data_IF_945531955066
#
_entry.id   IF_945531955066
#
_cell.length_a   1.000
_cell.length_b   1.000
_cell.length_c   1.000
_cell.angle_alpha   90.00
_cell.angle_beta   90.00
_cell.angle_gamma   90.00
#
_symmetry.space_group_name_H-M   'P 1'
#
loop_
_entity.id
_entity.type
_entity.pdbx_description
1 polymer ?
#
# COMPACT_ATOMS: atom_id res chain seq x y z
N UNK A 1 79.48 37.89 -3.63
CA UNK A 1 78.34 37.45 -4.22
C UNK A 1 77.95 36.05 -4.11
N UNK A 2 76.46 36.14 -4.08
CA UNK A 2 75.81 34.75 -3.55
C UNK A 2 76.25 34.18 -2.25
N UNK A 3 74.82 33.36 -1.77
CA UNK A 3 75.02 32.21 -1.32
C UNK A 3 74.13 32.58 0.42
N UNK A 4 73.27 33.41 0.70
CA UNK A 4 72.62 33.50 2.18
C UNK A 4 70.93 34.57 2.00
N UNK A 5 70.06 33.08 1.49
CA UNK A 5 68.53 33.19 1.79
C UNK A 5 68.36 32.34 0.45
N UNK A 6 67.45 31.56 1.00
CA UNK A 6 66.13 30.38 0.59
C UNK A 6 65.42 29.37 1.30
N UNK A 7 66.36 29.35 2.16
CA UNK A 7 65.59 27.80 2.76
C UNK A 7 64.83 27.95 4.33
N UNK A 8 64.38 29.22 4.93
CA UNK A 8 63.54 28.89 5.92
C UNK A 8 62.09 29.39 5.84
N UNK A 9 61.95 30.21 4.84
CA UNK A 9 61.18 30.68 4.60
C UNK A 9 59.66 29.96 4.21
N UNK A 10 59.89 28.75 3.65
CA UNK A 10 58.61 28.15 3.02
C UNK A 10 57.90 26.84 3.87
N UNK A 11 58.67 26.99 4.82
CA UNK A 11 57.75 25.65 6.80
C UNK A 11 56.63 26.41 7.01
N UNK A 12 57.15 27.52 6.82
CA UNK A 12 55.80 28.47 8.20
C UNK A 12 54.90 28.64 7.06
N UNK A 13 54.19 28.91 5.83
CA UNK A 13 53.20 29.12 5.63
C UNK A 13 52.04 28.23 4.98
N UNK A 14 52.63 26.72 5.06
CA UNK A 14 51.67 25.59 4.58
C UNK A 14 51.11 24.94 5.88
N UNK A 15 50.79 25.66 7.48
CA UNK A 15 50.09 25.12 8.49
C UNK A 15 49.00 25.75 8.72
N UNK A 16 48.36 26.80 8.19
CA UNK A 16 47.70 27.63 8.66
C UNK A 16 46.23 27.38 7.60
N UNK A 17 46.11 27.13 6.39
CA UNK A 17 45.08 26.29 5.78
C UNK A 17 44.54 25.24 5.66
N UNK A 18 44.79 24.58 6.82
CA UNK A 18 44.00 23.07 7.48
C UNK A 18 42.40 23.60 7.25
N UNK A 19 41.85 24.43 5.97
CA UNK A 19 40.29 24.56 6.72
C UNK A 19 40.21 23.23 6.83
N UNK A 20 39.43 22.64 7.84
CA UNK A 20 38.97 21.23 8.27
C UNK A 20 37.54 21.73 7.46
N UNK A 21 37.35 21.09 6.18
CA UNK A 21 35.52 21.31 5.95
C UNK A 21 35.01 20.24 7.27
N UNK A 22 34.78 20.46 8.27
CA UNK A 22 33.71 19.95 9.06
C UNK A 22 32.61 19.99 8.01
N UNK A 23 32.39 18.82 7.38
CA UNK A 23 30.96 18.72 6.57
C UNK A 23 30.07 18.52 8.04
N UNK A 24 29.68 20.14 8.40
CA UNK A 24 28.81 19.87 8.99
C UNK A 24 27.58 19.04 8.66
N UNK A 25 27.56 17.70 8.86
CA UNK A 25 26.19 16.96 8.89
C UNK A 25 25.25 17.81 9.95
N UNK A 26 23.97 18.53 8.90
CA UNK A 26 22.79 19.20 10.27
C UNK A 26 22.32 17.88 10.45
N UNK A 27 22.40 18.05 11.73
CA UNK A 27 21.84 17.25 12.65
C UNK A 27 20.49 16.99 12.47
N UNK A 28 19.94 16.22 11.17
CA UNK A 28 18.96 16.23 10.55
C UNK A 28 17.49 16.21 11.76
N UNK A 29 17.83 15.49 12.79
CA UNK A 29 16.84 15.24 13.79
C UNK A 29 16.80 16.92 14.72
N UNK A 30 17.43 17.92 13.99
CA UNK A 30 17.45 18.74 14.91
C UNK A 30 15.92 19.07 15.64
N UNK A 31 15.29 19.47 14.58
CA UNK A 31 13.76 19.50 14.97
C UNK A 31 12.94 18.55 15.55
N UNK A 32 12.94 16.97 14.92
CA UNK A 32 12.51 16.75 16.20
C UNK A 32 13.04 15.81 17.71
N UNK A 33 13.92 16.52 17.87
CA UNK A 33 14.61 16.59 19.43
C UNK A 33 13.99 17.82 20.12
N UNK A 34 13.34 18.82 19.51
CA UNK A 34 12.41 19.47 20.37
C UNK A 34 11.16 19.17 20.25
N UNK A 35 10.43 18.70 21.81
CA UNK A 35 9.24 18.81 21.83
C UNK A 35 8.03 19.41 21.28
N UNK A 36 8.19 20.99 21.05
CA UNK A 36 7.63 21.57 20.51
C UNK A 36 7.04 21.05 19.01
N UNK A 37 7.99 20.60 18.25
CA UNK A 37 7.48 19.83 16.98
C UNK A 37 6.47 18.83 16.97
N UNK A 38 6.26 18.13 17.97
CA UNK A 38 5.51 17.30 18.62
C UNK A 38 4.46 17.45 18.79
N UNK A 39 4.32 18.43 19.29
CA UNK A 39 2.94 19.62 19.90
C UNK A 39 2.22 20.00 18.84
N UNK A 40 3.51 20.82 18.15
CA UNK A 40 2.37 21.61 16.99
C UNK A 40 1.76 20.06 15.53
N UNK A 41 2.70 19.18 15.84
CA UNK A 41 2.43 17.80 14.57
C UNK A 41 0.93 17.23 14.91
N UNK A 42 1.00 16.99 16.27
CA UNK A 42 -0.14 16.72 17.22
C UNK A 42 -1.53 17.75 17.34
N UNK A 43 -0.95 18.91 17.15
CA UNK A 43 -2.26 19.94 17.25
C UNK A 43 -2.87 20.02 16.16
N UNK A 44 -1.85 19.95 14.43
CA UNK A 44 -2.51 19.85 13.14
C UNK A 44 -3.38 18.47 12.78
N UNK A 45 -2.97 17.64 13.47
CA UNK A 45 -3.93 16.50 12.85
C UNK A 45 -4.57 16.20 13.54
N UNK A 46 -4.79 16.75 15.09
CA UNK A 46 -6.59 17.12 15.60
C UNK A 46 -7.56 18.18 15.51
N UNK A 47 -6.78 18.65 14.38
CA UNK A 47 -7.19 20.17 13.63
C UNK A 47 -7.77 19.49 12.66
N UNK A 48 -7.24 18.75 12.13
CA UNK A 48 -7.46 18.11 10.53
C UNK A 48 -8.84 17.29 10.93
N UNK A 49 -8.67 16.53 11.73
CA UNK A 49 -9.79 15.50 12.02
C UNK A 49 -11.09 16.50 12.54
N UNK A 50 -10.89 16.97 13.55
CA UNK A 50 -12.30 17.99 13.93
C UNK A 50 -12.92 18.79 12.57
N UNK A 51 -11.88 18.84 11.68
CA UNK A 51 -12.77 19.10 10.33
C UNK A 51 -13.35 18.62 9.30
N UNK A 52 -13.03 17.37 9.93
CA UNK A 52 -14.01 16.03 8.88
C UNK A 52 -15.45 15.89 8.79
N UNK A 53 -15.86 16.07 7.59
CA UNK A 53 -17.59 16.13 7.54
C UNK A 53 -17.91 14.43 6.97
N UNK A 54 -19.01 13.93 7.18
CA UNK A 54 -19.56 12.95 6.60
C UNK A 54 -20.08 13.42 4.79
N UNK A 55 -20.00 12.41 4.01
CA UNK A 55 -20.80 13.00 2.50
C UNK A 55 -21.64 11.81 1.98
N UNK A 56 -22.57 12.28 1.58
CA UNK A 56 -23.45 11.81 0.68
C UNK A 56 -22.99 10.33 0.04
N UNK A 57 -24.20 10.15 -0.82
CA UNK A 57 -23.81 8.92 -1.23
C UNK A 57 -22.73 8.88 -2.60
N UNK A 58 -22.40 8.09 -2.82
CA UNK A 58 -21.11 8.11 -3.71
C UNK A 58 -21.27 7.82 -5.19
N UNK A 59 -20.90 8.57 -6.09
CA UNK A 59 -21.26 8.69 -7.25
C UNK A 59 -20.61 7.25 -8.08
N UNK A 60 -19.10 7.60 -7.78
CA UNK A 60 -18.31 7.16 -7.82
C UNK A 60 -17.29 5.94 -7.32
N UNK A 61 -17.27 4.66 -7.37
CA UNK A 61 -16.22 3.64 -6.08
C UNK A 61 -14.54 3.41 -7.06
N UNK A 62 -14.29 3.65 -6.20
CA UNK A 62 -12.96 2.94 -6.56
C UNK A 62 -12.27 2.25 -5.65
N UNK A 63 -11.84 0.87 -5.66
CA UNK A 63 -11.04 0.10 -5.19
C UNK A 63 -9.63 -0.06 -5.62
N UNK A 64 -9.03 0.11 -4.63
CA UNK A 64 -7.10 -0.31 -4.41
C UNK A 64 -6.84 -1.51 -3.75
N UNK A 65 -6.54 -1.87 -4.44
CA UNK A 65 -6.05 -3.75 -3.91
C UNK A 65 -4.68 -3.97 -3.72
N UNK A 66 -3.58 -3.96 -2.97
CA UNK A 66 -2.38 -4.31 -2.77
C UNK A 66 -2.76 -5.88 -2.60
N UNK A 67 -2.37 -7.05 -3.06
CA UNK A 67 -3.00 -8.46 -3.86
C UNK A 67 -1.44 -8.37 -2.67
N UNK A 68 -1.53 -9.40 -1.68
CA UNK A 68 -0.28 -9.66 0.11
C UNK A 68 0.21 -8.37 0.45
N UNK A 69 -0.60 -7.16 0.74
CA UNK A 69 0.08 -5.93 1.19
C UNK A 69 -0.48 -6.20 2.23
N UNK A 70 0.00 -6.73 3.23
CA UNK A 70 -0.14 -6.71 4.92
C UNK A 70 0.64 -5.53 5.45
N UNK A 71 0.07 -4.92 6.44
CA UNK A 71 0.52 -3.83 7.51
C UNK A 71 2.33 -4.07 7.62
N UNK A 72 3.22 -4.69 7.37
CA UNK A 72 4.36 -4.99 7.26
C UNK A 72 4.98 -4.50 6.29
N UNK A 73 4.26 -4.59 4.90
CA UNK A 73 4.71 -4.40 3.66
C UNK A 73 4.42 -3.04 3.41
N UNK A 74 3.61 -2.62 4.14
CA UNK A 74 3.29 -0.69 3.89
C UNK A 74 4.11 -0.56 4.67
N UNK A 75 4.54 -0.58 5.67
CA UNK A 75 5.79 0.03 6.71
C UNK A 75 6.50 0.03 5.80
N UNK A 76 7.15 -1.06 5.52
CA UNK A 76 8.28 -1.16 4.53
C UNK A 76 8.42 -0.31 3.70
N UNK A 77 7.46 -0.74 2.54
CA UNK A 77 7.03 0.43 1.32
C UNK A 77 7.17 1.77 1.80
N UNK A 78 6.56 2.14 2.68
CA UNK A 78 6.92 3.44 3.08
C UNK A 78 8.27 4.39 3.56
N UNK A 79 9.24 3.58 4.51
CA UNK A 79 10.16 3.84 4.76
C UNK A 79 10.93 3.76 3.69
N UNK A 80 10.99 2.89 2.19
CA UNK A 80 11.11 2.85 1.12
C UNK A 80 11.33 3.84 0.35
N UNK A 81 9.91 4.32 0.58
CA UNK A 81 9.46 5.53 -1.11
C UNK A 81 9.91 7.06 0.04
N UNK A 82 9.81 7.30 1.06
CA UNK A 82 10.58 7.98 1.76
C UNK A 82 12.39 8.54 1.62
N UNK A 83 13.20 7.47 1.82
CA UNK A 83 14.46 6.96 0.79
C UNK A 83 14.74 7.34 -0.64
N UNK A 84 13.97 6.88 -1.19
CA UNK A 84 13.80 7.31 -2.66
C UNK A 84 13.52 8.82 -2.76
N UNK A 85 13.18 9.45 -1.76
CA UNK A 85 12.84 11.14 -1.99
C UNK A 85 14.38 11.49 -1.00
N UNK A 86 15.04 11.44 -0.96
CA UNK A 86 16.27 11.54 0.02
C UNK A 86 15.93 11.53 1.63
N UNK A 87 14.60 11.61 2.08
CA UNK A 87 14.44 11.24 3.49
C UNK A 87 14.48 9.97 4.10
N UNK A 88 14.45 9.74 5.99
CA UNK A 88 15.05 8.77 6.24
C UNK A 88 14.66 7.75 6.48
N UNK A 89 12.89 7.75 5.74
CA UNK A 89 12.18 7.20 5.68
C UNK A 89 10.34 6.73 6.55
N UNK A 90 11.10 6.84 7.67
CA UNK A 90 10.16 6.36 8.62
C UNK A 90 9.22 7.54 8.79
N UNK A 91 9.39 9.02 8.55
CA UNK A 91 8.49 10.24 8.83
C UNK A 91 7.98 10.38 7.19
N UNK A 92 7.91 9.50 5.95
CA UNK A 92 7.42 9.78 4.90
C UNK A 92 5.77 9.24 5.02
N UNK A 93 5.03 9.58 4.09
CA UNK A 93 3.76 9.21 4.17
C UNK A 93 2.71 8.82 2.60
N UNK A 94 2.49 7.61 2.50
CA UNK A 94 2.23 7.09 1.13
C UNK A 94 0.99 7.55 1.04
N UNK A 95 0.75 8.16 -0.19
CA UNK A 95 -0.88 8.67 -0.97
C UNK A 95 -2.06 8.15 -0.01
N UNK A 96 -2.20 7.05 0.44
CA UNK A 96 -3.64 6.47 1.55
C UNK A 96 -2.79 6.53 2.88
N UNK A 97 -1.39 7.00 3.26
CA UNK A 97 -1.48 6.87 4.93
C UNK A 97 -2.95 8.31 5.27
N UNK A 98 -2.77 9.20 3.73
CA UNK A 98 -3.43 10.13 4.43
C UNK A 98 -4.77 10.29 4.33
N UNK A 99 -5.74 9.11 4.06
CA UNK A 99 -6.44 8.81 4.26
C UNK A 99 -7.74 8.42 5.61
N UNK A 100 -8.07 9.84 5.59
CA UNK A 100 -9.22 9.80 7.21
C UNK A 100 -9.93 8.57 7.44
N UNK A 101 -9.44 7.51 7.30
CA UNK A 101 -10.67 6.24 7.80
C UNK A 101 -9.66 5.22 7.78
N UNK A 102 -9.57 4.64 8.99
CA UNK A 102 -8.82 3.30 8.75
C UNK A 102 -9.55 2.35 9.43
N UNK A 103 -9.10 0.78 8.99
CA UNK A 103 -9.87 -0.04 9.29
C UNK A 103 -9.20 -1.63 9.32
N UNK A 104 -9.80 -2.49 10.05
CA UNK A 104 -8.76 -3.62 10.26
C UNK A 104 -9.31 -4.62 9.42
N UNK A 105 -9.28 -5.33 8.59
CA UNK A 105 -10.25 -6.87 8.28
C UNK A 105 -9.77 -8.34 8.31
N UNK A 106 -10.56 -8.89 8.94
CA UNK A 106 -10.59 -10.19 9.31
C UNK A 106 -10.51 -11.14 7.75
N UNK A 107 -9.31 -11.65 7.62
CA UNK A 107 -9.22 -12.39 6.49
C UNK A 107 -9.49 -13.69 6.24
N UNK A 108 -9.21 -14.29 7.77
CA UNK A 108 -10.06 -15.95 6.93
C UNK A 108 -11.14 -16.18 5.98
N UNK A 109 -11.36 -17.38 5.81
CA UNK A 109 -12.00 -17.86 4.80
C UNK A 109 -12.82 -19.19 5.16
N UNK A 110 -13.64 -19.55 4.98
CA UNK A 110 -14.85 -20.61 4.81
C UNK A 110 -14.37 -22.12 6.22
N UNK A 111 -13.28 -22.23 4.98
CA UNK A 111 -12.23 -23.96 5.28
C UNK A 111 -10.88 -23.22 5.48
N UNK A 112 -10.04 -22.51 5.62
CA UNK A 112 -8.93 -21.85 6.07
C UNK A 112 -8.97 -20.33 6.75
N UNK A 113 -7.52 -20.47 7.83
CA UNK A 113 -7.29 -19.58 8.38
C UNK A 113 -6.43 -18.55 7.17
N UNK A 114 -6.01 -19.30 6.98
CA UNK A 114 -4.79 -18.55 5.64
C UNK A 114 -5.36 -18.40 4.43
N UNK A 115 -6.29 -17.34 4.37
CA UNK A 115 -6.74 -17.65 2.86
C UNK A 115 -5.85 -16.97 1.44
N UNK A 116 -6.36 -17.72 0.17
CA UNK A 116 -5.97 -16.87 -0.78
C UNK A 116 -6.54 -15.92 -1.18
N UNK A 117 -6.13 -15.40 -2.67
CA UNK A 117 -6.89 -14.40 -3.27
C UNK A 117 -7.98 -14.53 -3.98
N UNK A 118 -8.20 -15.77 -4.32
CA UNK A 118 -9.85 -16.48 -4.68
C UNK A 118 -10.95 -16.38 -3.71
N UNK A 119 -10.83 -16.82 -2.76
CA UNK A 119 -11.74 -16.73 -1.52
C UNK A 119 -11.78 -14.98 -0.42
N UNK A 120 -10.74 -14.65 -0.94
CA UNK A 120 -10.82 -12.79 -0.60
C UNK A 120 -11.44 -11.95 -1.36
N UNK A 121 -10.57 -12.61 -2.74
CA UNK A 121 -11.62 -11.51 -3.55
C UNK A 121 -13.40 -11.68 -3.78
N UNK A 122 -13.87 -12.80 -3.41
CA UNK A 122 -15.07 -12.83 -3.52
C UNK A 122 -15.57 -12.49 -2.03
N UNK A 123 -15.00 -12.41 -0.98
CA UNK A 123 -15.12 -11.81 0.24
C UNK A 123 -15.44 -10.69 -0.04
N UNK A 124 -14.38 -9.51 -0.55
CA UNK A 124 -14.37 -7.91 -0.86
C UNK A 124 -14.96 -7.52 -1.97
N UNK A 125 -15.24 -8.26 -3.39
CA UNK A 125 -16.14 -7.57 -4.34
C UNK A 125 -17.66 -8.30 -4.06
N UNK A 126 -18.07 -9.37 -3.43
CA UNK A 126 -19.06 -10.07 -3.64
C UNK A 126 -19.63 -10.31 -2.04
N UNK A 127 -18.80 -9.70 -1.54
CA UNK A 127 -19.51 -9.53 -0.09
C UNK A 127 -19.64 -10.59 1.11
N UNK A 128 -19.15 -11.76 0.32
CA UNK A 128 -19.73 -13.42 1.15
C UNK A 128 -18.11 -13.88 1.00
N UNK A 129 -17.98 -14.38 2.44
CA UNK A 129 -16.98 -15.13 2.33
C UNK A 129 -16.97 -16.78 1.61
N UNK A 130 -16.04 -17.50 1.03
CA UNK A 130 -16.30 -18.63 0.84
C UNK A 130 -14.93 -19.50 0.95
N UNK A 131 -14.81 -20.52 0.23
CA UNK A 131 -13.23 -21.76 0.52
C UNK A 131 -12.81 -21.54 -0.36
N UNK A 132 -11.37 -21.94 0.05
CA UNK A 132 -9.98 -21.63 -0.39
C UNK A 132 -10.16 -22.14 -2.20
N UNK A 133 -9.44 -21.27 -3.11
CA UNK A 133 -9.63 -21.24 -4.32
C UNK A 133 -10.82 -21.37 -5.24
N UNK A 134 -12.10 -21.09 -5.02
CA UNK A 134 -13.39 -20.80 -5.90
C UNK A 134 -13.55 -19.46 -5.85
N UNK A 135 -13.95 -19.01 -6.81
CA UNK A 135 -13.86 -17.61 -7.13
C UNK A 135 -15.75 -17.28 -7.07
N UNK A 136 -16.33 -16.17 -7.21
CA UNK A 136 -17.54 -15.49 -6.88
C UNK A 136 -19.06 -16.69 -6.85
N UNK A 137 -18.59 -17.68 -5.94
CA UNK A 137 -19.71 -18.82 -5.60
C UNK A 137 -19.90 -19.26 -3.79
N UNK A 138 -21.01 -19.13 -3.32
CA UNK A 138 -20.85 -18.77 -2.12
C UNK A 138 -20.36 -20.18 -1.42
N UNK A 139 -20.16 -20.38 0.38
CA UNK A 139 -19.26 -21.51 0.78
C UNK A 139 -19.68 -23.22 0.49
N UNK A 140 -20.83 -23.36 -0.10
CA UNK A 140 -21.39 -24.86 -0.19
C UNK A 140 -20.60 -25.50 -1.71
N UNK A 141 -19.84 -24.44 -2.40
CA UNK A 141 -19.16 -25.01 -3.72
C UNK A 141 -18.53 -25.97 -3.13
N UNK A 142 -17.87 -26.47 -3.88
CA UNK A 142 -16.99 -27.52 -3.87
C UNK A 142 -15.74 -27.27 -5.06
N UNK A 143 -14.28 -27.26 -4.38
CA UNK A 143 -13.08 -26.63 -5.29
C UNK A 143 -12.96 -27.73 -6.51
N UNK A 144 -12.25 -27.22 -7.70
CA UNK A 144 -12.62 -28.61 -8.57
C UNK A 144 -13.93 -29.29 -9.29
N UNK A 145 -14.90 -28.65 -8.75
CA UNK A 145 -16.25 -30.04 -8.93
C UNK A 145 -16.86 -28.66 -9.84
N UNK A 146 -16.84 -28.58 -11.20
CA UNK A 146 -18.28 -27.85 -11.73
C UNK A 146 -19.45 -28.44 -11.36
N UNK A 147 -19.52 -29.32 -11.56
CA UNK A 147 -21.62 -29.35 -11.02
C UNK A 147 -22.28 -29.58 -9.88
N UNK A 148 -21.47 -29.10 -8.67
CA UNK A 148 -21.45 -28.19 -7.86
C UNK A 148 -21.23 -26.77 -7.57
N UNK A 149 -21.10 -25.80 -8.91
CA UNK A 149 -21.33 -24.25 -8.76
C UNK A 149 -22.71 -24.21 -9.08
N UNK A 150 -23.68 -25.07 -9.66
CA UNK A 150 -24.80 -24.22 -9.84
C UNK A 150 -25.57 -24.34 -9.08
N UNK A 151 -26.60 -22.97 -8.65
CA UNK A 151 -26.82 -22.24 -7.66
C UNK A 151 -26.32 -21.61 -6.49
N UNK A 152 -24.90 -21.82 -6.67
CA UNK A 152 -24.04 -21.14 -5.32
C UNK A 152 -23.27 -20.07 -5.95
N UNK A 153 -23.44 -18.91 -6.87
CA UNK A 153 -22.81 -18.30 -7.75
C UNK A 153 -23.44 -16.85 -7.33
N UNK A 154 -22.51 -16.07 -6.88
CA UNK A 154 -22.93 -14.64 -6.11
C UNK A 154 -22.62 -13.66 -7.00
N UNK A 155 -23.45 -13.05 -6.85
CA UNK A 155 -23.03 -11.18 -7.89
C UNK A 155 -22.22 -10.54 -6.85
N UNK A 156 -21.27 -10.14 -7.68
CA UNK A 156 -20.38 -9.04 -7.17
C UNK A 156 -20.91 -7.09 -6.90
N UNK A 157 -20.02 -6.68 -6.46
CA UNK A 157 -20.34 -5.21 -6.93
C UNK A 157 -20.50 -4.52 -7.81
N UNK A 158 -19.73 -5.57 -8.76
CA UNK A 158 -19.42 -4.57 -10.57
C UNK A 158 -20.72 -5.20 -10.88
N UNK A 159 -21.10 -6.45 -10.84
CA UNK A 159 -22.88 -6.39 -10.88
C UNK A 159 -23.95 -5.63 -11.03
N UNK A 160 -23.46 -5.42 -9.72
CA UNK A 160 -24.70 -4.38 -8.84
C UNK A 160 -24.54 -3.12 -9.78
N UNK A 161 -23.41 -2.43 -9.70
CA UNK A 161 -22.83 -0.97 -10.52
C UNK A 161 -23.26 -1.43 -11.55
N UNK A 162 -23.41 -2.14 -12.59
CA UNK A 162 -23.77 -2.61 -14.49
C UNK A 162 -25.45 -2.73 -14.06
N UNK A 163 -26.22 -3.47 -13.47
CA UNK A 163 -27.61 -3.30 -12.75
C UNK A 163 -28.05 -2.12 -12.81
N UNK A 164 -27.57 -1.01 -11.93
CA UNK A 164 -27.41 0.41 -11.29
C UNK A 164 -27.31 1.41 -13.01
N UNK A 165 -27.05 0.85 -13.99
CA UNK A 165 -26.94 1.50 -15.39
C UNK A 165 -25.65 2.25 -15.22
N UNK A 166 -24.23 2.08 -13.94
CA UNK A 166 -23.32 2.45 -13.90
C UNK A 166 -22.11 1.37 -14.89
N UNK A 167 -21.19 2.73 -15.29
CA UNK A 167 -20.05 1.79 -16.01
C UNK A 167 -19.06 1.17 -15.33
N UNK A 168 -18.31 -0.08 -15.54
CA UNK A 168 -17.51 -0.73 -14.66
C UNK A 168 -16.38 -0.98 -15.18
N UNK A 169 -14.72 -1.14 -14.58
CA UNK A 169 -13.60 -1.32 -15.04
C UNK A 169 -12.68 -2.02 -14.23
N UNK A 170 -11.73 -3.28 -14.52
CA UNK A 170 -11.05 -3.61 -14.25
C UNK A 170 -9.57 -3.01 -14.37
N UNK A 171 -8.44 -2.75 -13.58
CA UNK A 171 -7.22 -2.24 -14.13
C UNK A 171 -6.53 -3.51 -12.79
N UNK A 172 -5.47 -4.01 -13.97
CA UNK A 172 -4.50 -5.21 -13.01
C UNK A 172 -2.90 -5.49 -13.50
N UNK A 173 -2.25 -5.04 -12.41
CA UNK A 173 -0.65 -5.99 -13.14
C UNK A 173 -0.42 -7.57 -13.33
N UNK A 174 -1.30 -8.32 -13.14
CA UNK A 174 -1.61 -9.35 -13.30
C UNK A 174 -2.04 -9.85 -14.52
N UNK A 175 -2.30 -11.10 -15.12
CA UNK A 175 -3.04 -11.78 -15.79
C UNK A 175 -4.99 -10.93 -15.33
N UNK A 176 -5.65 -10.76 -16.33
CA UNK A 176 -6.90 -10.34 -16.16
C UNK A 176 -7.93 -11.45 -15.77
N UNK A 177 -7.60 -12.71 -15.83
CA UNK A 177 -8.17 -14.05 -15.52
C UNK A 177 -7.80 -14.10 -13.86
N UNK A 178 -6.68 -13.72 -13.72
CA UNK A 178 -5.93 -13.89 -12.25
C UNK A 178 -7.29 -13.95 -11.18
N UNK A 179 -6.85 -14.33 -10.35
CA UNK A 179 -8.43 -14.92 -9.19
C UNK A 179 -8.95 -13.36 -9.09
N UNK A 180 -7.84 -12.82 -8.49
CA UNK A 180 -8.41 -11.34 -8.15
C UNK A 180 -9.24 -10.83 -9.14
N UNK A 181 -8.81 -10.25 -10.12
CA UNK A 181 -9.62 -9.26 -11.11
C UNK A 181 -10.82 -10.55 -11.59
N UNK A 182 -10.85 -11.78 -11.96
CA UNK A 182 -12.19 -12.71 -12.00
C UNK A 182 -12.80 -12.66 -11.24
N UNK A 183 -12.91 -12.40 -9.95
CA UNK A 183 -13.84 -12.51 -8.83
C UNK A 183 -14.60 -11.41 -9.22
N UNK A 184 -13.97 -10.37 -9.68
CA UNK A 184 -15.42 -9.23 -10.21
C UNK A 184 -15.93 -9.79 -11.19
N UNK A 185 -15.82 -10.74 -12.14
CA UNK A 185 -16.90 -11.15 -13.52
C UNK A 185 -17.21 -12.33 -13.21
N UNK A 186 -16.14 -13.61 -13.14
CA UNK A 186 -16.39 -14.35 -13.50
C UNK A 186 -16.71 -15.36 -11.92
N UNK A 187 -17.39 -16.53 -12.48
CA UNK A 187 -17.68 -17.94 -11.36
C UNK A 187 -16.80 -19.22 -11.67
N UNK A 188 -16.15 -19.44 -10.72
CA UNK A 188 -15.65 -20.85 -11.27
C UNK A 188 -15.16 -21.59 -9.96
N UNK A 189 -15.30 -22.76 -9.37
CA UNK A 189 -15.39 -23.82 -8.94
C UNK A 189 -13.43 -23.67 -8.65
N UNK A 190 -12.41 -23.54 -9.67
CA UNK A 190 -11.35 -23.45 -9.48
C UNK A 190 -10.27 -21.94 -10.24
N UNK A 191 -10.16 -21.22 -9.31
CA UNK A 191 -8.78 -20.12 -9.92
C UNK A 191 -8.01 -20.53 -10.70
N UNK A 192 -8.13 -21.54 -10.99
CA UNK A 192 -6.83 -21.81 -11.76
C UNK A 192 -7.54 -22.30 -13.32
N UNK A 193 -8.54 -22.68 -13.37
CA UNK A 193 -9.60 -22.90 -14.96
C UNK A 193 -9.41 -21.08 -15.44
N UNK A 194 -7.96 -20.87 -15.62
CA UNK A 194 -8.24 -19.34 -15.91
C UNK A 194 -8.50 -20.06 -18.06
N UNK A 195 -8.36 -20.80 -18.78
CA UNK A 195 -8.46 -21.08 -19.83
C UNK A 195 -8.56 -22.93 -20.18
N UNK A 196 -8.97 -23.30 -21.05
CA UNK A 196 -9.41 -24.76 -21.29
C UNK A 196 -8.47 -25.44 -21.94
N UNK A 197 -6.86 -24.93 -21.88
CA UNK A 197 -5.72 -26.19 -21.79
C UNK A 197 -4.56 -26.09 -20.99
#
# INVERSE_FOLDING_TARGET
>A
MELVSRTVVLAALMAFFGIVLTSAHSDHYAYEKEPNYWYDLGQQELQAALRMKQQGVAKNLILFLGDGMGVTTVTGGRIWAGQQHGLYGEEHLLSWDKFPFVGLSKTYNVDSQTTDSAASATAFLCGIKTRQGVLSVDGRAVRGNCSKMAGNEVESIMNWALAAGKSVGLISTARVTHATPAAGYARSPDRNWECDW
#
